data_IF_338120383281
#
_entry.id   IF_338120383281
#
_cell.length_a   1.000
_cell.length_b   1.000
_cell.length_c   1.000
_cell.angle_alpha   90.00
_cell.angle_beta   90.00
_cell.angle_gamma   90.00
#
_symmetry.space_group_name_H-M   'P 1'
#
loop_
_entity.id
_entity.type
_entity.pdbx_description
1 polymer ?
#
# COMPACT_ATOMS: atom_id res chain seq x y z
N UNK A 1 17.87 25.44 -26.49
CA UNK A 1 17.31 26.69 -25.50
C UNK A 1 15.90 26.35 -25.95
N UNK A 2 15.03 26.53 -25.27
CA UNK A 2 13.62 27.06 -25.38
C UNK A 2 12.59 26.27 -26.48
N UNK A 3 11.51 25.79 -25.10
CA UNK A 3 10.72 25.34 -26.05
C UNK A 3 9.71 24.96 -24.68
N UNK A 4 9.37 25.51 -23.92
CA UNK A 4 7.98 25.88 -22.99
C UNK A 4 6.72 25.86 -23.67
N UNK A 5 5.89 25.25 -24.03
CA UNK A 5 4.33 25.19 -24.82
C UNK A 5 3.33 24.26 -23.36
N UNK A 6 3.26 25.38 -22.65
CA UNK A 6 1.95 25.14 -21.65
C UNK A 6 0.64 25.10 -22.52
N UNK A 7 -0.06 24.28 -22.07
CA UNK A 7 -1.72 24.33 -23.05
C UNK A 7 -2.22 24.34 -21.50
N UNK A 8 -2.85 25.19 -21.04
CA UNK A 8 -4.26 25.05 -19.82
C UNK A 8 -5.30 25.36 -20.85
N UNK A 9 -6.15 24.66 -21.04
CA UNK A 9 -7.50 24.83 -21.79
C UNK A 9 -8.42 24.55 -20.50
N UNK A 10 -9.54 25.73 -19.99
CA UNK A 10 -10.40 25.40 -19.24
C UNK A 10 -11.28 26.07 -20.24
N UNK A 11 -12.31 24.76 -19.89
CA UNK A 11 -13.90 24.59 -20.14
C UNK A 11 -14.64 24.53 -19.23
N UNK A 12 -14.92 26.04 -18.82
CA UNK A 12 -16.24 26.28 -17.84
C UNK A 12 -17.39 26.29 -19.09
N UNK A 13 -18.45 25.01 -18.61
CA UNK A 13 -19.77 25.67 -18.97
C UNK A 13 -20.70 25.36 -17.43
N UNK A 14 -21.32 26.60 -17.65
CA UNK A 14 -22.57 26.75 -16.22
C UNK A 14 -23.59 26.56 -17.52
N UNK A 15 -23.75 25.06 -16.33
CA UNK A 15 -25.64 25.51 -16.77
C UNK A 15 -26.69 25.73 -15.40
N UNK A 16 -26.87 26.87 -14.97
CA UNK A 16 -27.68 27.54 -14.63
C UNK A 16 -28.66 27.83 -15.19
N UNK A 17 -30.16 26.90 -14.18
CA UNK A 17 -31.11 27.67 -14.32
C UNK A 17 -32.24 26.50 -14.40
N UNK A 18 -32.84 26.47 -12.75
CA UNK A 18 -34.36 26.12 -12.75
C UNK A 18 -34.75 26.45 -10.94
N UNK A 19 -35.19 27.62 -11.22
CA UNK A 19 -35.84 27.66 -9.49
C UNK A 19 -37.27 27.27 -9.17
N UNK A 20 -37.30 27.21 -8.43
CA UNK A 20 -38.53 26.82 -7.34
C UNK A 20 -38.43 27.39 -5.94
N UNK A 21 -38.92 28.58 -5.51
CA UNK A 21 -38.62 29.59 -3.95
C UNK A 21 -40.18 28.40 -2.92
N UNK A 22 -39.12 27.73 -1.72
CA UNK A 22 -40.30 27.74 -0.98
C UNK A 22 -39.71 28.17 0.30
N UNK A 23 -39.95 29.37 0.67
CA UNK A 23 -39.72 30.08 1.95
C UNK A 23 -40.08 29.72 3.12
N UNK A 24 -39.86 28.77 3.91
CA UNK A 24 -40.54 28.71 5.34
C UNK A 24 -39.40 28.13 5.97
N UNK A 25 -38.96 29.26 6.84
CA UNK A 25 -37.97 29.34 8.15
C UNK A 25 -36.76 29.26 7.96
N UNK A 26 -36.64 30.56 8.10
CA UNK A 26 -35.33 31.36 9.52
C UNK A 26 -34.76 30.51 10.75
N UNK A 27 -33.67 30.86 10.49
CA UNK A 27 -32.81 30.52 11.53
C UNK A 27 -31.93 28.72 11.79
N UNK A 28 -30.90 28.76 11.59
CA UNK A 28 -30.09 27.54 12.46
C UNK A 28 -28.94 26.81 11.84
N UNK A 29 -28.90 27.50 10.41
CA UNK A 29 -26.86 26.37 9.73
C UNK A 29 -26.32 27.14 10.41
N UNK A 30 -25.85 26.95 11.16
CA UNK A 30 -24.34 27.34 11.53
C UNK A 30 -23.46 26.27 10.84
N UNK A 31 -22.72 27.58 9.60
CA UNK A 31 -21.95 27.01 8.91
C UNK A 31 -20.73 27.48 9.44
N UNK A 32 -20.37 25.91 9.93
CA UNK A 32 -19.15 25.42 9.81
C UNK A 32 -18.21 25.61 8.90
N UNK A 33 -17.22 26.51 9.18
CA UNK A 33 -16.29 26.95 8.63
C UNK A 33 -15.50 25.50 8.06
N UNK A 34 -15.62 25.20 6.73
CA UNK A 34 -15.02 24.48 5.76
C UNK A 34 -13.73 24.77 5.92
N UNK A 35 -12.66 24.36 6.72
CA UNK A 35 -11.14 24.38 7.39
C UNK A 35 -11.14 22.85 6.34
N UNK A 36 -10.15 23.22 5.42
CA UNK A 36 -9.40 22.36 4.33
C UNK A 36 -9.09 20.99 4.51
N UNK A 37 -9.47 20.12 5.07
CA UNK A 37 -9.34 19.15 6.03
C UNK A 37 -9.52 17.98 5.04
N UNK A 38 -9.16 17.05 5.28
CA UNK A 38 -8.84 15.40 4.60
C UNK A 38 -10.08 15.13 4.60
N UNK A 39 -10.98 14.64 3.35
CA UNK A 39 -12.16 14.29 3.60
C UNK A 39 -11.97 12.56 4.04
N UNK A 40 -13.29 12.30 4.63
CA UNK A 40 -12.73 11.20 5.54
C UNK A 40 -12.54 10.07 4.70
N UNK A 41 -12.96 9.57 3.18
CA UNK A 41 -13.03 8.52 2.22
C UNK A 41 -11.29 8.85 2.12
N UNK A 42 -10.84 9.70 1.87
CA UNK A 42 -9.13 10.10 1.87
C UNK A 42 -8.24 9.72 3.33
N UNK A 43 -8.73 9.71 3.96
CA UNK A 43 -8.12 9.58 5.44
C UNK A 43 -8.76 8.07 5.37
N UNK A 44 -9.55 7.90 5.20
CA UNK A 44 -9.76 5.95 5.59
C UNK A 44 -8.55 5.08 4.18
N UNK A 45 -8.62 5.54 3.52
CA UNK A 45 -7.35 5.10 2.27
C UNK A 45 -6.42 5.47 2.73
N UNK A 46 -5.68 6.64 3.33
CA UNK A 46 -4.39 6.54 3.97
C UNK A 46 -4.42 5.80 4.86
N UNK A 47 -5.25 5.59 5.77
CA UNK A 47 -5.21 4.61 7.16
C UNK A 47 -4.90 3.05 6.82
N UNK A 48 -5.55 2.46 5.66
CA UNK A 48 -5.85 1.46 5.16
C UNK A 48 -3.96 0.85 4.40
N UNK A 49 -3.32 2.20 3.76
CA UNK A 49 -1.99 2.00 3.34
C UNK A 49 -1.03 1.77 4.25
N UNK A 50 -1.53 2.83 5.18
CA UNK A 50 -0.48 3.07 6.10
C UNK A 50 -0.21 1.17 7.15
N UNK A 51 -1.44 0.85 7.24
CA UNK A 51 -1.49 -0.39 7.93
C UNK A 51 -1.13 -1.10 6.58
N UNK A 52 -1.14 -1.86 5.54
CA UNK A 52 -0.05 -2.48 4.60
C UNK A 52 1.35 -2.18 4.99
N UNK A 53 1.86 -0.72 4.78
CA UNK A 53 3.40 -0.81 5.00
C UNK A 53 3.81 -1.23 5.86
N UNK A 54 3.18 -0.49 7.44
CA UNK A 54 3.71 -1.49 8.70
C UNK A 54 3.66 -3.09 9.20
N UNK A 55 2.61 -3.09 8.12
CA UNK A 55 2.59 -5.18 7.87
C UNK A 55 3.73 -5.53 7.49
N UNK A 56 4.11 -5.10 6.15
CA UNK A 56 5.73 -4.87 5.68
C UNK A 56 6.70 -5.24 6.27
N UNK A 57 6.70 -3.63 6.73
CA UNK A 57 7.73 -2.97 7.56
C UNK A 57 7.67 -4.31 8.81
N UNK A 58 7.29 -4.94 9.33
CA UNK A 58 7.63 -6.09 10.63
C UNK A 58 7.83 -6.74 9.92
N UNK A 59 7.34 -7.88 9.17
CA UNK A 59 7.66 -8.97 8.33
C UNK A 59 8.83 -9.06 7.72
N UNK A 60 9.43 -8.40 6.99
CA UNK A 60 10.61 -7.79 6.41
C UNK A 60 11.43 -5.96 6.68
N UNK A 61 11.87 -6.86 7.94
CA UNK A 61 12.76 -5.51 8.07
C UNK A 61 13.76 -4.90 7.53
N UNK A 62 14.61 -4.06 7.91
CA UNK A 62 15.68 -3.79 6.74
C UNK A 62 16.67 -4.34 6.78
N UNK A 63 16.98 -5.02 7.35
CA UNK A 63 18.13 -6.32 7.50
C UNK A 63 17.47 -7.49 6.70
N UNK A 64 16.08 -7.79 5.80
CA UNK A 64 16.01 -8.93 5.14
C UNK A 64 16.83 -8.83 4.06
N UNK A 65 17.57 -10.27 3.80
CA UNK A 65 18.81 -9.84 2.29
C UNK A 65 18.53 -9.46 1.18
N UNK A 66 19.45 -8.71 0.87
CA UNK A 66 19.24 -8.48 -0.80
C UNK A 66 18.67 -8.78 -1.69
N UNK A 67 18.95 -10.04 -1.71
CA UNK A 67 18.87 -11.39 -2.69
C UNK A 67 17.05 -11.26 -2.49
N UNK A 68 16.78 -11.74 -1.22
CA UNK A 68 15.32 -11.56 -1.33
C UNK A 68 13.91 -10.24 -1.64
N UNK A 69 15.11 -8.95 -1.25
CA UNK A 69 14.25 -7.83 -1.51
C UNK A 69 13.49 -7.97 -2.47
N UNK A 70 13.48 -8.17 -4.15
CA UNK A 70 13.24 -8.77 -5.13
C UNK A 70 11.31 -8.90 -4.89
N UNK A 71 11.66 -9.99 -4.17
CA UNK A 71 10.44 -10.97 -3.75
C UNK A 71 9.50 -10.50 -2.81
N UNK A 72 9.91 -9.53 -1.75
CA UNK A 72 9.16 -8.82 -0.90
C UNK A 72 8.80 -7.23 -1.50
N UNK A 73 9.34 -6.27 -2.31
CA UNK A 73 8.64 -5.48 -3.24
C UNK A 73 7.47 -6.14 -4.15
N UNK A 74 7.69 -7.22 -4.98
CA UNK A 74 7.16 -7.21 -5.61
C UNK A 74 5.66 -8.22 -5.34
N UNK A 75 5.62 -8.54 -3.70
CA UNK A 75 4.41 -8.64 -3.03
C UNK A 75 3.68 -7.74 -2.85
N UNK A 76 4.35 -6.12 -2.51
CA UNK A 76 4.03 -5.17 -1.54
C UNK A 76 3.52 -4.61 -2.69
N UNK A 77 3.99 -4.31 -4.31
CA UNK A 77 3.21 -3.94 -4.79
C UNK A 77 1.92 -4.31 -5.46
N UNK A 78 2.07 -5.46 -5.58
CA UNK A 78 0.68 -6.41 -5.65
C UNK A 78 -0.12 -5.90 -4.89
N UNK A 79 -0.14 -5.84 -3.72
CA UNK A 79 -1.40 -5.76 -2.44
C UNK A 79 -1.43 -4.51 -2.15
N UNK A 80 -0.49 -3.73 -3.02
CA UNK A 80 -0.82 -2.31 -2.99
C UNK A 80 -1.45 -1.46 -4.45
N UNK A 81 -1.70 -2.42 -5.49
CA UNK A 81 -2.57 -2.44 -6.66
C UNK A 81 -3.96 -2.83 -5.89
N UNK A 82 -4.14 -4.01 -5.49
CA UNK A 82 -5.08 -4.40 -4.71
C UNK A 82 -5.94 -3.13 -3.91
N UNK A 83 -5.24 -2.69 -3.21
CA UNK A 83 -5.86 -1.81 -2.40
C UNK A 83 -5.80 -0.12 -3.15
N UNK A 84 -5.32 0.40 -3.62
CA UNK A 84 -5.37 1.40 -5.36
C UNK A 84 -6.89 1.03 -6.28
N UNK A 85 -7.08 -0.70 -6.05
CA UNK A 85 -7.80 -0.73 -7.07
C UNK A 85 -9.61 -0.35 -6.45
N UNK A 86 -9.50 -0.97 -4.87
CA UNK A 86 -10.77 -0.72 -3.87
C UNK A 86 -10.93 0.56 -3.45
N UNK A 87 -9.82 1.71 -3.57
CA UNK A 87 -9.80 3.02 -3.55
C UNK A 87 -10.01 3.77 -5.22
N UNK A 88 -9.92 2.99 -5.97
CA UNK A 88 -10.48 3.68 -7.62
C UNK A 88 -12.24 3.42 -7.42
N UNK A 89 -12.55 2.26 -6.73
CA UNK A 89 -14.06 1.71 -6.55
C UNK A 89 -14.53 2.81 -5.88
N UNK A 90 -14.19 3.33 -4.98
CA UNK A 90 -14.38 4.40 -3.77
C UNK A 90 -14.56 5.72 -4.50
N UNK A 91 -13.43 5.88 -5.01
CA UNK A 91 -13.85 7.36 -5.96
C UNK A 91 -15.06 7.33 -7.30
N UNK A 92 -14.59 6.34 -7.45
CA UNK A 92 -16.08 6.63 -8.72
C UNK A 92 -17.56 6.32 -8.22
N UNK A 93 -17.88 5.28 -6.94
CA UNK A 93 -19.15 5.61 -6.45
C UNK A 93 -19.28 5.86 -5.19
N UNK A 94 -18.66 6.78 -4.72
CA UNK A 94 -18.50 7.05 -3.04
C UNK A 94 -19.20 6.04 -2.33
N UNK A 95 -19.02 4.62 -2.31
CA UNK A 95 -19.75 3.80 -1.08
C UNK A 95 -18.34 3.15 -0.33
N UNK A 96 -18.72 3.98 0.71
CA UNK A 96 -17.30 4.27 1.62
C UNK A 96 -17.65 2.24 2.08
N UNK A 97 -18.70 2.02 2.64
CA UNK A 97 -18.89 0.98 3.50
C UNK A 97 -18.19 -0.18 2.63
N UNK A 98 -18.68 -0.20 1.27
CA UNK A 98 -18.44 -0.91 0.03
C UNK A 98 -16.66 -1.32 0.40
N UNK A 99 -15.91 0.20 -0.45
CA UNK A 99 -14.68 -0.15 -0.03
C UNK A 99 -14.14 -0.42 1.61
N UNK A 100 -14.46 -0.73 2.83
CA UNK A 100 -14.07 -0.67 4.01
C UNK A 100 -14.16 -2.62 3.52
N UNK A 101 -15.19 -2.81 2.85
CA UNK A 101 -15.29 -4.85 3.32
C UNK A 101 -13.98 -5.46 1.77
N UNK A 102 -13.75 -4.61 1.07
CA UNK A 102 -12.77 -4.67 -0.26
C UNK A 102 -11.21 -4.44 0.65
N UNK A 103 -11.05 -3.11 0.84
CA UNK A 103 -9.99 -3.23 1.54
C UNK A 103 -9.20 -4.07 3.00
N UNK A 104 -10.43 -4.36 3.56
CA UNK A 104 -10.48 -5.44 4.37
C UNK A 104 -9.91 -7.20 4.21
N UNK A 105 -10.89 -7.32 3.11
CA UNK A 105 -10.79 -8.87 2.66
C UNK A 105 -9.47 -8.64 1.95
N UNK A 106 -8.88 -7.53 0.89
CA UNK A 106 -7.45 -7.49 0.49
C UNK A 106 -6.54 -7.53 1.39
N UNK A 107 -6.51 -6.75 2.67
CA UNK A 107 -5.80 -7.06 3.48
C UNK A 107 -5.25 -8.15 4.32
N UNK A 108 -6.53 -8.90 4.32
CA UNK A 108 -6.59 -10.26 4.96
C UNK A 108 -5.61 -11.37 3.76
N UNK A 109 -5.94 -11.38 3.12
CA UNK A 109 -5.31 -12.31 1.76
C UNK A 109 -3.74 -11.70 1.79
N UNK A 110 -3.66 -10.16 1.31
CA UNK A 110 -2.10 -9.81 1.71
C UNK A 110 -1.04 -10.45 2.63
N UNK A 111 -2.06 -10.37 3.79
CA UNK A 111 -1.33 -11.05 5.50
C UNK A 111 -1.10 -12.47 5.56
N UNK A 112 -1.65 -13.25 4.32
CA UNK A 112 -1.87 -14.54 4.10
C UNK A 112 -0.61 -14.88 3.67
N UNK A 113 -0.32 -14.08 2.26
CA UNK A 113 0.86 -14.30 1.31
C UNK A 113 1.67 -13.40 2.16
N UNK A 114 2.01 -12.74 2.87
CA UNK A 114 3.20 -11.83 3.42
C UNK A 114 3.68 -13.06 4.79
N UNK A 115 2.79 -13.98 5.17
CA UNK A 115 3.34 -14.99 6.03
C UNK A 115 3.52 -16.49 4.95
N UNK A 116 3.23 -16.58 4.01
CA UNK A 116 3.75 -17.92 3.33
C UNK A 116 4.96 -17.34 2.24
N UNK A 117 5.37 -16.44 1.98
CA UNK A 117 6.81 -15.78 1.40
C UNK A 117 7.78 -15.69 2.35
N UNK A 118 7.55 -15.25 4.05
CA UNK A 118 8.13 -15.47 5.04
C UNK A 118 8.65 -16.77 5.67
N UNK A 119 7.61 -18.02 5.38
CA UNK A 119 7.83 -19.17 5.36
C UNK A 119 8.71 -20.10 4.33
N UNK A 120 8.27 -19.30 3.16
CA UNK A 120 9.29 -19.76 2.14
C UNK A 120 10.92 -18.64 2.50
N UNK A 121 11.14 -17.75 2.53
CA UNK A 121 12.61 -17.23 2.63
C UNK A 121 13.22 -18.21 3.88
N UNK A 122 12.55 -18.31 5.05
CA UNK A 122 13.32 -19.03 5.85
C UNK A 122 13.60 -20.24 5.68
N UNK A 123 12.82 -20.70 4.75
CA UNK A 123 12.85 -22.73 4.60
C UNK A 123 14.48 -22.15 2.96
N UNK A 124 14.73 -21.08 2.28
CA UNK A 124 15.55 -21.29 1.48
C UNK A 124 16.96 -20.74 2.50
N UNK A 125 17.12 -19.93 3.29
CA UNK A 125 17.79 -19.55 4.33
C UNK A 125 18.45 -20.82 4.92
N UNK A 126 17.30 -21.46 5.68
CA UNK A 126 18.04 -22.50 6.48
C UNK A 126 18.83 -23.60 5.10
N UNK A 127 18.27 -24.10 4.56
CA UNK A 127 18.72 -24.94 3.33
C UNK A 127 20.02 -24.63 2.89
N UNK A 128 20.52 -22.99 2.93
CA UNK A 128 21.76 -22.19 2.68
C UNK A 128 22.49 -22.57 3.58
N UNK A 129 22.07 -23.03 4.81
CA UNK A 129 22.92 -22.71 6.03
C UNK A 129 23.50 -24.64 6.11
N UNK A 130 22.59 -25.50 5.68
CA UNK A 130 22.82 -26.77 5.60
C UNK A 130 23.87 -27.03 4.60
N UNK A 131 23.96 -26.14 3.73
CA UNK A 131 25.35 -26.57 2.22
C UNK A 131 26.58 -26.45 2.69
N UNK A 132 26.50 -25.14 4.14
CA UNK A 132 27.89 -24.50 4.13
C UNK A 132 28.50 -24.83 5.79
N UNK A 133 27.64 -25.93 6.87
CA UNK A 133 27.89 -26.85 7.42
C UNK A 133 29.15 -27.67 6.69
N UNK A 134 30.31 -27.16 6.35
CA UNK A 134 31.38 -27.78 6.51
C UNK A 134 31.65 -29.50 7.57
N UNK A 135 31.82 -30.61 7.27
CA UNK A 135 32.20 -31.73 7.81
C UNK A 135 33.18 -31.66 8.58
N UNK A 136 33.30 -32.19 9.73
CA UNK A 136 34.59 -31.79 10.33
C UNK A 136 35.95 -32.37 9.48
N UNK A 137 35.83 -33.32 8.78
CA UNK A 137 37.15 -33.75 7.85
C UNK A 137 37.44 -32.58 6.66
N UNK A 138 36.27 -31.38 6.47
CA UNK A 138 36.56 -30.51 5.67
C UNK A 138 37.22 -29.23 6.41
N UNK A 139 37.05 -29.04 7.91
CA UNK A 139 37.04 -28.09 8.49
C UNK A 139 38.53 -27.98 9.00
N UNK A 140 38.92 -29.94 9.14
CA UNK A 140 40.68 -30.12 9.35
C UNK A 140 41.64 -30.10 7.98
N UNK A 141 41.24 -30.06 7.00
CA UNK A 141 41.43 -30.02 5.77
C UNK A 141 41.78 -28.11 5.74
N UNK A 142 41.24 -27.26 6.01
CA UNK A 142 41.53 -25.67 5.89
C UNK A 142 42.60 -25.14 6.72
N UNK A 143 42.39 -26.25 8.27
CA UNK A 143 42.86 -25.18 9.34
C UNK A 143 44.21 -25.91 9.17
N UNK A 144 44.92 -26.78 8.37
CA UNK A 144 46.00 -27.38 7.77
C UNK A 144 47.50 -26.13 7.19
N UNK A 145 48.60 -25.60 8.00
CA UNK A 145 49.33 -24.69 7.54
C UNK A 145 50.05 -25.45 5.99
N UNK A 146 49.80 -24.05 5.52
CA UNK A 146 50.44 -24.62 3.77
C UNK A 146 51.67 -24.93 3.98
N UNK A 147 52.03 -26.10 3.75
CA UNK A 147 53.56 -26.72 3.56
C UNK A 147 54.30 -25.86 2.41
#
# INVERSE_FOLDING_TARGET
>A
MKGFLSIFAILAIALASAQQPNESDVLGAGKSPNLGGVSLEQRTVDSQNQLLASAFARAFPEDTPTEFQPMVVALYVRCQAELDNCADFLWETHLLRDYRTCAMTQRRLCTQEIQELQAQLNSMADAGNELFELSPAEQEVLEQPAV
#
